data_IF_576530950280
#
_entry.id   IF_576530950280
#
_cell.length_a   1.000
_cell.length_b   1.000
_cell.length_c   1.000
_cell.angle_alpha   90.00
_cell.angle_beta   90.00
_cell.angle_gamma   90.00
#
_symmetry.space_group_name_H-M   'P 1'
#
loop_
_entity.id
_entity.type
_entity.pdbx_description
1 polymer ?
#
# COMPACT_ATOMS: atom_id res chain seq x y z
N UNK A 1 -48.35 -9.29 -58.74
CA UNK A 1 -48.15 -10.23 -59.82
C UNK A 1 -46.91 -9.92 -60.64
N UNK A 2 -46.04 -10.45 -60.42
CA UNK A 2 -44.65 -10.88 -62.01
C UNK A 2 -44.06 -9.46 -62.31
N UNK A 3 -43.35 -9.06 -62.58
CA UNK A 3 -41.68 -10.36 -62.72
C UNK A 3 -40.62 -9.52 -62.67
N UNK A 4 -39.60 -10.08 -62.96
CA UNK A 4 -38.22 -9.53 -62.71
C UNK A 4 -37.66 -8.94 -64.07
N UNK A 5 -36.10 -8.44 -64.00
CA UNK A 5 -35.48 -7.88 -65.27
C UNK A 5 -34.11 -7.37 -64.67
N UNK A 6 -33.06 -8.03 -64.75
CA UNK A 6 -31.86 -7.95 -63.96
C UNK A 6 -31.00 -6.87 -64.82
N UNK A 7 -30.01 -5.83 -64.00
CA UNK A 7 -29.35 -5.17 -64.74
C UNK A 7 -27.62 -5.37 -64.18
N UNK A 8 -26.91 -6.16 -64.62
CA UNK A 8 -25.72 -6.57 -64.49
C UNK A 8 -24.82 -5.36 -65.16
N UNK A 9 -23.93 -4.62 -64.30
CA UNK A 9 -23.14 -3.42 -64.28
C UNK A 9 -21.97 -3.45 -63.50
N UNK A 10 -21.22 -4.51 -63.92
CA UNK A 10 -19.50 -4.48 -63.72
C UNK A 10 -19.02 -3.04 -63.99
N UNK A 11 -18.32 -2.15 -63.09
CA UNK A 11 -16.77 -1.56 -62.86
C UNK A 11 -16.35 -2.00 -61.90
N UNK A 12 -15.31 -2.02 -62.58
CA UNK A 12 -13.94 -2.48 -61.68
C UNK A 12 -13.44 -1.27 -60.41
N UNK A 13 -13.82 -1.57 -59.09
CA UNK A 13 -13.10 -0.68 -58.01
C UNK A 13 -12.15 -1.77 -57.48
N UNK A 14 -10.90 -1.34 -57.72
CA UNK A 14 -9.51 -1.98 -57.03
C UNK A 14 -9.74 -1.56 -55.34
N UNK A 15 -10.67 -2.41 -54.49
CA UNK A 15 -10.24 -2.55 -53.46
C UNK A 15 -9.53 -3.19 -53.05
N UNK A 16 -8.61 -2.20 -52.41
CA UNK A 16 -7.16 -2.46 -51.65
C UNK A 16 -7.49 -2.91 -50.31
N UNK A 17 -7.37 -3.95 -49.77
CA UNK A 17 -7.61 -4.23 -48.66
C UNK A 17 -6.01 -3.80 -47.37
N UNK A 18 -6.21 -2.44 -47.12
CA UNK A 18 -5.50 -1.89 -46.22
C UNK A 18 -5.51 -3.03 -44.83
N UNK A 19 -4.79 -3.77 -44.27
CA UNK A 19 -4.56 -4.59 -43.26
C UNK A 19 -4.11 -3.21 -42.32
N UNK A 20 -5.06 -3.05 -41.30
CA UNK A 20 -5.18 -1.56 -40.59
C UNK A 20 -4.41 -2.08 -39.70
N UNK A 21 -2.99 -2.77 -39.53
CA UNK A 21 -2.37 -2.76 -38.37
C UNK A 21 -2.43 -1.93 -37.61
N UNK A 22 -3.37 -2.30 -36.49
CA UNK A 22 -3.43 -1.95 -35.17
C UNK A 22 -1.65 -2.03 -34.59
N UNK A 23 -1.68 -0.72 -33.93
CA UNK A 23 -0.48 -0.46 -33.11
C UNK A 23 -0.17 -1.61 -32.06
N UNK A 24 1.08 -2.39 -32.37
CA UNK A 24 1.44 -3.64 -31.69
C UNK A 24 1.67 -3.12 -30.02
N UNK A 25 0.92 -2.68 -29.57
CA UNK A 25 1.12 -2.23 -28.30
C UNK A 25 0.36 -2.66 -27.12
N UNK A 26 0.37 -4.45 -27.25
CA UNK A 26 0.15 -5.39 -25.77
C UNK A 26 1.09 -6.27 -25.99
N UNK A 27 2.07 -5.37 -25.06
CA UNK A 27 3.23 -6.68 -24.30
C UNK A 27 2.47 -7.11 -23.24
N UNK A 28 2.96 -8.37 -22.85
CA UNK A 28 2.16 -8.83 -21.90
C UNK A 28 2.86 -8.07 -20.69
N UNK A 29 1.58 -8.32 -19.20
CA UNK A 29 2.29 -7.45 -18.37
C UNK A 29 3.27 -8.59 -17.41
N UNK A 30 4.30 -8.09 -17.61
CA UNK A 30 5.47 -8.38 -16.29
C UNK A 30 5.45 -7.56 -15.07
N UNK A 31 5.01 -8.16 -14.31
CA UNK A 31 5.45 -7.70 -12.87
C UNK A 31 6.37 -7.72 -12.73
N UNK A 32 7.32 -6.80 -12.09
CA UNK A 32 8.63 -6.19 -12.13
C UNK A 32 8.87 -7.50 -11.10
N UNK A 33 9.53 -8.49 -12.22
CA UNK A 33 10.17 -9.60 -11.44
C UNK A 33 11.77 -9.22 -11.54
N UNK A 34 12.45 -9.11 -10.51
CA UNK A 34 13.79 -8.56 -10.82
C UNK A 34 14.60 -10.25 -10.89
N UNK A 35 14.94 -10.42 -12.39
CA UNK A 35 16.51 -11.67 -12.35
C UNK A 35 17.30 -11.25 -11.79
N UNK A 36 17.28 -11.44 -10.43
CA UNK A 36 18.56 -11.09 -9.96
C UNK A 36 18.69 -10.17 -9.37
N UNK A 37 19.52 -9.44 -8.24
CA UNK A 37 19.67 -7.84 -7.87
C UNK A 37 20.93 -7.76 -8.82
N UNK A 38 21.09 -6.98 -9.68
CA UNK A 38 22.05 -6.42 -9.97
C UNK A 38 22.98 -5.73 -9.55
N UNK A 39 22.53 -5.60 -7.84
CA UNK A 39 23.47 -4.73 -6.80
C UNK A 39 24.41 -5.82 -6.09
N UNK A 40 25.28 -4.87 -5.54
CA UNK A 40 26.28 -5.41 -4.17
C UNK A 40 25.45 -5.94 -3.47
N UNK A 41 25.25 -7.31 -2.77
CA UNK A 41 24.58 -8.00 -1.43
C UNK A 41 25.59 -7.55 -0.40
N UNK A 42 24.89 -7.03 0.21
CA UNK A 42 25.19 -6.42 1.74
C UNK A 42 25.28 -7.19 2.95
N UNK A 43 24.22 -7.59 3.00
CA UNK A 43 23.46 -8.76 4.23
C UNK A 43 22.46 -9.83 3.93
N UNK A 44 22.14 -10.79 3.92
CA UNK A 44 21.49 -11.67 3.33
C UNK A 44 21.02 -12.79 4.75
N UNK A 45 19.41 -12.63 5.42
CA UNK A 45 19.57 -13.39 6.47
C UNK A 45 17.51 -14.40 6.06
N UNK A 46 17.52 -15.39 6.79
CA UNK A 46 16.84 -15.94 6.69
C UNK A 46 16.24 -15.79 8.41
N UNK A 47 14.92 -15.42 8.29
CA UNK A 47 14.09 -15.64 9.25
C UNK A 47 12.73 -16.53 9.92
N UNK A 48 12.32 -16.99 10.47
CA UNK A 48 10.57 -17.37 10.16
C UNK A 48 9.87 -16.99 9.55
N UNK A 49 9.93 -15.62 9.28
CA UNK A 49 9.21 -15.08 8.74
C UNK A 49 9.42 -14.78 7.35
N UNK A 50 10.68 -14.05 6.57
CA UNK A 50 11.32 -14.14 5.55
C UNK A 50 12.47 -14.59 5.10
N UNK A 51 12.62 -14.20 3.48
CA UNK A 51 13.85 -14.54 3.31
C UNK A 51 14.76 -12.62 2.87
N UNK A 52 15.31 -12.60 3.46
CA UNK A 52 15.61 -11.01 3.27
C UNK A 52 17.20 -10.74 2.87
N UNK A 53 16.93 -10.17 1.12
CA UNK A 53 18.46 -9.74 1.02
C UNK A 53 18.90 -7.95 0.89
N UNK A 54 19.58 -7.83 1.28
CA UNK A 54 20.20 -6.37 1.74
C UNK A 54 20.90 -5.56 0.52
N UNK A 55 20.93 -5.25 -0.51
CA UNK A 55 21.96 -4.85 -1.60
C UNK A 55 21.77 -3.28 -1.68
N UNK A 56 23.24 -3.35 -2.49
CA UNK A 56 23.88 -1.87 -3.02
C UNK A 56 23.84 -1.38 -4.42
N UNK A 57 23.48 -0.61 -4.84
CA UNK A 57 23.69 -0.35 -6.46
C UNK A 57 24.34 1.20 -6.57
N UNK A 58 25.47 1.77 -6.40
CA UNK A 58 25.74 2.89 -6.13
C UNK A 58 25.09 3.56 -4.96
N UNK A 59 24.86 4.69 -5.13
CA UNK A 59 24.16 5.51 -3.59
C UNK A 59 23.27 4.66 -3.09
N UNK A 60 21.98 3.96 -4.30
CA UNK A 60 20.66 3.53 -3.59
C UNK A 60 21.27 1.84 -2.74
N UNK A 61 20.49 1.77 -1.51
CA UNK A 61 20.63 0.39 -1.24
C UNK A 61 18.88 -0.10 -0.53
N UNK A 62 19.07 -0.82 -1.24
CA UNK A 62 17.33 -1.92 -1.55
C UNK A 62 17.56 -3.61 -0.48
N UNK A 63 16.53 -3.46 0.55
CA UNK A 63 15.81 -4.51 1.06
C UNK A 63 14.86 -5.12 0.42
N UNK A 64 15.24 -6.79 -0.29
CA UNK A 64 14.41 -7.39 -0.70
C UNK A 64 13.85 -8.55 0.37
N UNK A 65 12.23 -8.65 -0.03
CA UNK A 65 11.80 -10.53 0.56
C UNK A 65 12.17 -11.18 -0.95
N UNK A 66 12.46 -12.46 -0.80
CA UNK A 66 12.98 -13.39 -1.67
C UNK A 66 11.87 -14.12 -1.84
N UNK A 67 11.11 -14.53 -2.10
CA UNK A 67 10.15 -15.57 -2.88
C UNK A 67 10.03 -16.74 -3.77
N UNK A 68 10.26 -17.61 -3.85
CA UNK A 68 10.60 -18.79 -4.76
C UNK A 68 11.65 -18.32 -5.80
N UNK A 69 12.66 -17.76 -5.32
CA UNK A 69 13.91 -16.96 -6.26
C UNK A 69 13.38 -15.65 -6.72
N UNK A 70 12.31 -15.14 -6.76
CA UNK A 70 11.71 -13.54 -7.03
C UNK A 70 12.29 -12.62 -6.10
N UNK A 71 12.62 -11.31 -6.87
CA UNK A 71 12.82 -10.25 -5.25
C UNK A 71 11.93 -9.34 -5.50
N UNK A 72 11.16 -9.14 -4.41
CA UNK A 72 10.04 -8.10 -4.10
C UNK A 72 11.27 -7.18 -3.46
N UNK A 73 10.91 -6.10 -3.87
CA UNK A 73 11.60 -4.41 -3.38
C UNK A 73 10.45 -4.30 -2.30
N UNK A 74 11.05 -4.41 -0.74
CA UNK A 74 10.36 -4.07 0.39
C UNK A 74 10.54 -2.62 0.73
N UNK A 75 11.90 -2.16 0.93
CA UNK A 75 12.07 -0.45 1.01
C UNK A 75 13.56 -0.55 0.07
N UNK A 76 13.68 0.89 -0.03
CA UNK A 76 14.79 1.33 -1.22
C UNK A 76 14.70 3.01 -0.73
N UNK A 77 16.27 3.03 -0.69
CA UNK A 77 16.76 4.18 0.24
C UNK A 77 17.73 4.72 -0.85
N UNK A 78 17.51 6.41 -1.43
CA UNK A 78 18.70 6.30 -2.30
C UNK A 78 19.49 7.84 -1.40
N UNK A 79 20.60 7.18 -1.18
CA UNK A 79 21.44 8.27 -0.55
C UNK A 79 22.01 9.61 -0.75
N UNK A 80 21.83 9.70 -2.34
CA UNK A 80 22.10 10.81 -2.94
C UNK A 80 20.69 12.09 -2.69
N UNK A 81 19.45 11.47 -2.64
CA UNK A 81 18.26 12.00 -2.29
C UNK A 81 17.79 11.41 -0.42
N UNK A 82 18.76 11.98 0.53
CA UNK A 82 18.38 11.70 1.95
C UNK A 82 17.13 11.54 2.51
N UNK A 83 16.40 13.29 1.85
CA UNK A 83 15.24 13.65 2.69
C UNK A 83 14.36 13.34 1.12
N UNK A 84 13.95 12.20 0.73
CA UNK A 84 13.21 11.82 -0.36
C UNK A 84 12.72 10.75 -0.43
N UNK A 85 11.63 10.80 -0.85
CA UNK A 85 10.90 9.49 -1.01
C UNK A 85 10.97 8.31 -2.62
N UNK A 86 11.90 7.60 -3.01
CA UNK A 86 11.80 7.08 -3.73
C UNK A 86 10.85 6.44 -4.50
N UNK A 87 10.12 5.93 -3.97
CA UNK A 87 8.91 4.99 -4.46
C UNK A 87 7.34 5.81 -4.79
N UNK A 88 6.95 5.49 -5.71
CA UNK A 88 5.67 6.43 -6.49
C UNK A 88 4.05 6.31 -4.97
N UNK A 89 4.20 5.18 -4.59
CA UNK A 89 2.66 4.63 -3.85
C UNK A 89 3.54 5.22 -2.09
N UNK A 90 4.77 5.82 -1.63
CA UNK A 90 5.19 6.12 -0.67
C UNK A 90 5.08 7.48 -0.17
N UNK A 91 5.22 8.22 -1.88
CA UNK A 91 4.79 9.59 -1.61
C UNK A 91 3.23 9.97 -1.36
N UNK A 92 2.42 9.07 -2.22
CA UNK A 92 0.72 8.64 -1.93
C UNK A 92 0.46 8.26 -1.02
N UNK A 93 1.02 7.39 0.09
CA UNK A 93 0.89 7.67 1.45
C UNK A 93 0.59 8.79 2.18
N UNK A 94 0.96 10.12 1.86
CA UNK A 94 1.02 11.18 2.32
C UNK A 94 -0.52 12.04 1.78
N UNK A 95 -1.31 11.04 1.65
CA UNK A 95 -2.50 11.43 1.48
C UNK A 95 -3.36 11.31 2.75
N UNK A 96 -3.00 11.03 3.58
CA UNK A 96 -3.21 10.97 5.24
C UNK A 96 -3.12 12.30 5.65
N UNK A 97 -2.10 13.14 4.91
CA UNK A 97 -2.15 14.27 5.34
C UNK A 97 -3.05 15.54 4.80
N UNK A 98 -3.54 14.92 3.93
CA UNK A 98 -5.05 15.73 3.40
C UNK A 98 -6.12 15.73 4.37
N UNK A 99 -6.47 14.81 5.21
CA UNK A 99 -7.22 15.05 6.10
C UNK A 99 -6.68 14.55 7.78
N UNK A 100 -5.49 14.52 8.10
CA UNK A 100 -4.84 14.94 9.10
C UNK A 100 -3.56 15.60 8.90
N UNK A 101 -3.68 16.95 8.91
CA UNK A 101 -2.48 17.46 8.46
C UNK A 101 -1.88 17.79 9.42
N UNK A 102 -2.00 17.76 10.48
CA UNK A 102 -0.90 17.73 11.79
C UNK A 102 -1.17 16.44 12.71
N UNK A 103 -0.62 15.64 12.29
CA UNK A 103 -0.49 14.30 13.24
C UNK A 103 0.73 14.90 14.34
N UNK A 104 0.31 13.96 15.62
CA UNK A 104 1.61 14.77 16.64
C UNK A 104 1.49 12.66 17.32
N UNK A 105 0.94 11.73 16.87
CA UNK A 105 1.29 10.53 16.99
C UNK A 105 0.51 9.59 15.53
N UNK A 106 1.77 8.55 15.36
CA UNK A 106 1.77 7.74 13.85
C UNK A 106 2.45 6.31 14.65
N UNK A 107 1.26 5.65 13.88
CA UNK A 107 1.64 3.96 14.19
C UNK A 107 1.57 3.33 12.68
N UNK A 108 3.11 2.87 12.37
CA UNK A 108 3.27 2.26 11.01
C UNK A 108 3.22 0.65 11.36
N UNK A 109 2.21 0.19 10.51
CA UNK A 109 1.85 -1.36 10.50
C UNK A 109 2.37 -1.61 9.50
N UNK A 110 3.77 -2.71 9.33
CA UNK A 110 4.68 -2.69 8.34
C UNK A 110 5.83 -1.82 8.39
N UNK A 111 7.22 -2.57 8.75
CA UNK A 111 7.85 -1.50 9.29
C UNK A 111 9.07 -1.35 7.48
N UNK A 112 9.12 -2.24 7.48
CA UNK A 112 10.23 -2.58 6.23
C UNK A 112 11.62 -2.16 6.53
N UNK A 113 11.90 -1.31 5.81
CA UNK A 113 13.14 -0.56 5.66
C UNK A 113 12.61 0.98 6.30
N UNK A 114 11.29 1.55 7.45
CA UNK A 114 11.78 2.92 7.70
C UNK A 114 11.15 3.85 6.99
N UNK A 115 10.83 3.36 5.61
CA UNK A 115 11.42 4.91 4.66
C UNK A 115 10.85 5.80 4.89
N UNK A 116 8.74 5.50 5.52
CA UNK A 116 8.19 6.52 5.47
C UNK A 116 8.07 7.22 6.97
N UNK A 117 8.63 6.15 7.48
CA UNK A 117 8.76 6.52 9.05
C UNK A 117 9.82 7.58 9.35
N UNK A 118 10.89 7.26 8.43
CA UNK A 118 12.16 8.06 8.75
C UNK A 118 11.94 9.46 7.94
N UNK A 119 11.14 9.88 6.95
CA UNK A 119 11.25 10.46 6.29
C UNK A 119 10.05 11.27 6.93
N UNK A 120 8.92 10.63 7.56
CA UNK A 120 7.88 11.65 8.48
C UNK A 120 8.43 11.98 9.96
N UNK A 121 9.25 11.12 10.47
CA UNK A 121 10.03 11.76 11.74
C UNK A 121 11.34 12.81 11.44
N UNK A 122 11.69 13.10 10.27
CA UNK A 122 12.57 14.20 10.16
C UNK A 122 11.67 15.46 9.18
N UNK A 123 10.69 15.12 8.36
CA UNK A 123 9.91 16.53 8.17
C UNK A 123 8.72 16.86 9.02
N UNK A 124 8.38 16.00 9.81
CA UNK A 124 7.54 16.53 10.77
C UNK A 124 7.69 16.51 12.31
N UNK A 125 7.83 18.25 12.84
CA UNK A 125 8.32 18.17 14.04
C UNK A 125 7.64 17.95 15.14
N UNK A 126 8.11 17.21 16.49
CA UNK A 126 7.69 16.98 17.38
C UNK A 126 6.66 15.78 16.86
N UNK A 127 6.77 14.48 15.95
CA UNK A 127 5.56 13.59 16.01
C UNK A 127 6.57 12.38 16.40
N UNK A 128 5.74 11.77 16.98
CA UNK A 128 6.20 10.12 17.68
C UNK A 128 5.61 9.26 17.04
N UNK A 129 6.74 8.65 16.55
CA UNK A 129 6.22 7.45 15.60
C UNK A 129 6.46 5.83 16.47
N UNK A 130 5.42 5.35 16.39
CA UNK A 130 5.72 3.44 16.93
C UNK A 130 5.82 3.03 15.57
N UNK A 131 6.61 1.88 15.09
CA UNK A 131 7.08 1.20 14.17
C UNK A 131 6.92 -0.32 14.54
N UNK A 132 5.83 -0.68 13.64
CA UNK A 132 5.97 -2.24 14.25
C UNK A 132 6.04 -3.17 12.83
N UNK A 133 7.20 -4.37 12.84
CA UNK A 133 7.09 -5.46 12.23
C UNK A 133 6.91 -6.73 13.22
N UNK A 134 6.65 -7.50 12.12
CA UNK A 134 6.48 -9.20 13.01
C UNK A 134 7.95 -9.51 13.02
N UNK A 135 8.57 -9.22 11.98
CA UNK A 135 10.35 -9.69 11.83
C UNK A 135 11.16 -8.79 12.73
N UNK A 136 11.81 -9.30 13.64
CA UNK A 136 12.98 -8.48 14.21
C UNK A 136 14.23 -8.47 13.40
N UNK A 137 14.56 -9.60 12.00
CA UNK A 137 15.56 -8.99 11.59
C UNK A 137 15.37 -7.52 10.27
N UNK A 138 14.28 -7.61 9.88
CA UNK A 138 13.93 -6.57 8.87
C UNK A 138 14.08 -4.91 10.23
N UNK A 139 13.67 -5.39 11.36
CA UNK A 139 14.31 -4.15 12.24
C UNK A 139 15.47 -3.72 12.38
N UNK A 140 16.48 -5.01 12.55
CA UNK A 140 17.52 -5.02 13.00
C UNK A 140 18.37 -4.48 11.84
N UNK A 141 18.01 -5.00 10.43
CA UNK A 141 18.43 -4.70 9.06
C UNK A 141 18.03 -2.75 8.70
N UNK A 142 17.15 -2.44 8.82
CA UNK A 142 16.55 -1.20 8.90
C UNK A 142 17.48 -0.53 9.69
N UNK A 143 17.01 -0.56 11.46
CA UNK A 143 18.58 0.32 12.02
C UNK A 143 19.63 0.20 11.29
N UNK A 144 20.86 -0.90 10.82
CA UNK A 144 21.60 -0.74 10.20
C UNK A 144 22.11 -0.09 8.52
N UNK A 145 21.14 0.09 7.99
CA UNK A 145 21.37 -0.14 6.46
C UNK A 145 20.21 1.19 5.69
N UNK A 146 19.51 1.39 6.81
CA UNK A 146 18.51 2.63 6.28
C UNK A 146 18.33 3.88 7.08
N UNK A 147 19.01 4.21 8.36
CA UNK A 147 19.00 5.59 8.98
C UNK A 147 18.10 5.85 9.85
N UNK A 148 17.38 4.71 10.59
CA UNK A 148 16.43 4.59 11.79
C UNK A 148 16.98 5.31 12.93
N UNK A 149 16.34 6.43 13.01
CA UNK A 149 16.68 7.44 14.18
C UNK A 149 16.65 6.27 15.54
N UNK A 150 17.79 7.22 16.62
CA UNK A 150 17.78 6.69 17.79
C UNK A 150 17.42 7.70 18.87
N UNK A 151 16.05 7.80 18.84
CA UNK A 151 15.11 9.01 19.60
C UNK A 151 14.43 8.48 20.21
N UNK A 152 13.86 9.06 21.39
CA UNK A 152 12.71 8.15 21.85
C UNK A 152 11.19 8.14 21.34
N UNK A 153 11.37 9.64 20.65
CA UNK A 153 10.45 9.79 20.12
C UNK A 153 9.63 8.90 18.87
N UNK A 154 10.55 7.93 18.57
CA UNK A 154 10.98 6.90 17.41
C UNK A 154 11.11 5.33 18.19
N UNK A 155 10.57 4.86 17.97
CA UNK A 155 9.99 3.72 18.64
C UNK A 155 9.83 2.08 17.52
N UNK A 156 10.66 1.32 17.58
CA UNK A 156 10.44 -0.13 16.86
C UNK A 156 9.68 -1.22 17.68
N UNK A 157 8.88 -1.64 17.29
CA UNK A 157 8.57 -3.03 18.05
C UNK A 157 8.06 -3.96 16.89
N UNK A 158 9.13 -4.99 17.62
CA UNK A 158 8.77 -6.87 17.02
C UNK A 158 7.73 -7.16 17.14
N UNK A 159 7.08 -7.15 16.56
CA UNK A 159 5.78 -7.73 16.89
C UNK A 159 4.47 -8.03 15.99
N UNK A 160 3.12 -8.62 15.70
CA UNK A 160 2.60 -8.92 14.96
C UNK A 160 1.17 -7.57 15.06
N UNK A 161 1.20 -7.13 13.55
CA UNK A 161 0.79 -5.41 13.81
C UNK A 161 -0.61 -5.53 14.31
N UNK A 162 -1.39 -6.69 14.88
CA UNK A 162 -2.82 -6.55 15.14
C UNK A 162 -2.71 -7.06 16.85
N UNK A 163 -1.68 -8.01 17.16
CA UNK A 163 -1.12 -8.02 18.53
C UNK A 163 -0.78 -6.99 19.02
N UNK A 164 -0.05 -5.78 18.34
CA UNK A 164 0.33 -4.78 18.70
C UNK A 164 -1.01 -3.94 19.16
N UNK A 165 -1.64 -3.66 18.55
CA UNK A 165 -2.88 -2.52 18.85
C UNK A 165 -3.83 -3.42 19.63
N UNK A 166 -4.53 -4.62 19.90
CA UNK A 166 -4.91 -4.70 20.41
C UNK A 166 -4.34 -5.34 21.88
N UNK A 167 -3.22 -5.12 22.08
CA UNK A 167 -2.46 -4.85 23.42
C UNK A 167 -2.31 -3.19 23.86
N UNK A 168 -2.62 -2.55 23.13
CA UNK A 168 -1.86 -0.73 23.17
C UNK A 168 -3.11 -0.25 23.84
N UNK A 169 -2.86 0.86 24.42
CA UNK A 169 -4.26 1.30 25.16
C UNK A 169 -4.83 2.65 23.97
N UNK A 170 -6.15 2.47 23.94
CA UNK A 170 -6.66 3.23 23.48
C UNK A 170 -6.69 4.42 23.27
N UNK A 171 -6.22 5.11 24.27
CA UNK A 171 -5.66 6.56 24.96
C UNK A 171 -4.01 6.96 25.25
N UNK A 172 -3.78 7.86 24.81
CA UNK A 172 -4.20 8.45 23.83
C UNK A 172 -3.88 8.46 22.26
N UNK A 173 -4.31 8.03 21.99
CA UNK A 173 -4.65 7.53 20.07
C UNK A 173 -4.16 7.91 19.13
N UNK A 174 -4.01 7.53 17.93
CA UNK A 174 -2.81 7.85 17.15
C UNK A 174 -3.97 8.91 16.42
N UNK A 175 -3.01 9.96 15.84
CA UNK A 175 -3.58 10.45 14.63
C UNK A 175 -3.43 9.59 13.48
N UNK A 176 -2.44 8.75 12.93
CA UNK A 176 -2.60 8.20 11.61
C UNK A 176 -1.96 7.12 12.16
N UNK A 177 -2.81 5.72 11.08
CA UNK A 177 -2.20 4.84 11.35
C UNK A 177 -1.94 4.53 10.01
N UNK A 178 -0.87 3.92 9.39
CA UNK A 178 -0.27 3.59 8.38
C UNK A 178 -0.05 2.15 7.90
N UNK A 179 -0.85 1.59 7.22
CA UNK A 179 -1.11 0.08 7.22
C UNK A 179 0.10 -0.22 5.71
N UNK A 180 0.81 -0.69 5.74
CA UNK A 180 1.85 -0.85 4.76
C UNK A 180 2.20 -2.46 4.95
N UNK A 181 1.93 -3.62 5.61
CA UNK A 181 2.37 -4.76 6.59
C UNK A 181 2.00 -6.11 4.98
N UNK A 182 2.71 -5.43 3.69
CA UNK A 182 3.18 -6.62 2.49
C UNK A 182 4.04 -7.87 3.11
N UNK A 183 3.73 -9.35 2.68
CA UNK A 183 4.78 -9.84 2.76
C UNK A 183 5.20 -10.43 1.42
N UNK A 184 6.08 -10.08 0.59
CA UNK A 184 6.16 -10.13 -0.60
C UNK A 184 4.96 -9.64 -1.61
N UNK A 185 3.82 -10.95 -1.28
CA UNK A 185 2.50 -10.82 -2.80
C UNK A 185 1.26 -10.55 -1.68
N UNK A 186 1.71 -10.34 -0.51
CA UNK A 186 -0.02 -10.51 0.61
C UNK A 186 0.37 -10.16 1.78
N UNK A 187 -1.11 -9.53 1.94
CA UNK A 187 -1.23 -9.18 3.56
C UNK A 187 -1.86 -9.92 4.38
N UNK A 188 -1.53 -10.70 5.62
CA UNK A 188 -2.46 -11.60 5.89
C UNK A 188 -3.59 -11.53 6.42
N UNK A 189 -4.47 -11.91 6.39
CA UNK A 189 -6.22 -12.01 6.31
C UNK A 189 -6.69 -11.20 7.67
N UNK A 190 -5.68 -11.53 9.03
CA UNK A 190 -6.19 -11.29 10.18
C UNK A 190 -5.97 -9.55 10.19
N UNK A 191 -4.86 -8.99 9.17
CA UNK A 191 -4.95 -7.40 8.68
C UNK A 191 -6.20 -6.66 8.17
N UNK A 192 -6.83 -7.23 7.96
CA UNK A 192 -7.99 -7.06 6.57
C UNK A 192 -9.18 -7.56 6.83
N UNK A 193 -9.72 -7.90 8.24
CA UNK A 193 -10.72 -8.14 8.22
C UNK A 193 -11.63 -6.64 9.22
N UNK A 194 -12.79 -7.05 9.17
CA UNK A 194 -13.87 -6.18 9.70
C UNK A 194 -13.60 -5.62 11.52
N UNK A 195 -13.23 -6.75 11.95
CA UNK A 195 -12.93 -6.92 13.36
C UNK A 195 -12.01 -5.86 13.63
N UNK A 196 -10.50 -6.20 12.91
CA UNK A 196 -9.23 -5.21 13.15
C UNK A 196 -9.54 -4.02 12.75
N UNK A 197 -10.22 -3.75 11.54
CA UNK A 197 -10.48 -2.45 11.43
C UNK A 197 -11.41 -1.81 12.14
N UNK A 198 -11.95 -2.24 12.67
CA UNK A 198 -13.06 -1.92 13.86
C UNK A 198 -11.84 -1.39 15.07
N UNK A 199 -11.16 -2.20 15.48
CA UNK A 199 -9.98 -1.90 16.99
C UNK A 199 -8.84 -1.13 16.13
N UNK A 200 -8.85 -0.74 14.69
CA UNK A 200 -7.72 0.61 14.19
C UNK A 200 -8.54 1.25 15.02
N UNK A 201 -10.10 1.43 14.58
CA UNK A 201 -11.15 2.56 13.96
C UNK A 201 -10.75 3.45 15.71
N UNK A 202 -10.97 1.93 17.18
CA UNK A 202 -11.32 2.04 18.28
C UNK A 202 -9.53 3.22 18.77
N UNK A 203 -8.71 2.93 18.27
CA UNK A 203 -7.62 3.47 18.71
C UNK A 203 -6.90 4.72 17.66
N UNK A 204 -7.85 5.10 17.15
CA UNK A 204 -7.44 6.79 16.55
C UNK A 204 -8.00 7.60 17.71
N UNK A 205 -7.55 9.05 17.31
CA UNK A 205 -7.97 9.97 17.59
C UNK A 205 -9.36 10.59 16.90
N UNK A 206 -10.31 11.37 17.75
CA UNK A 206 -11.28 11.84 16.68
C UNK A 206 -11.06 11.92 15.23
N UNK A 207 -10.12 12.79 14.59
CA UNK A 207 -9.75 13.06 13.54
C UNK A 207 -8.76 12.11 12.84
N UNK A 208 -8.54 11.51 13.74
CA UNK A 208 -7.57 10.41 13.04
C UNK A 208 -7.76 9.52 12.03
N UNK A 209 -7.01 8.96 11.34
CA UNK A 209 -6.97 8.68 9.69
C UNK A 209 -5.97 6.88 9.98
N UNK A 210 -6.79 5.84 9.07
CA UNK A 210 -5.90 4.56 8.64
C UNK A 210 -5.48 5.14 7.29
N UNK A 211 -4.39 5.16 6.80
CA UNK A 211 -4.03 4.96 5.57
C UNK A 211 -3.52 3.62 5.21
N UNK A 212 -3.71 2.78 3.95
CA UNK A 212 -3.71 1.62 3.70
C UNK A 212 -3.09 1.75 2.54
N UNK A 213 -2.21 1.24 1.95
CA UNK A 213 -1.50 0.35 0.51
C UNK A 213 -2.20 -0.87 0.18
N UNK A 214 -3.38 -0.45 -0.52
CA UNK A 214 -3.77 -1.26 -1.28
C UNK A 214 -3.45 -1.63 -3.08
N UNK A 215 -3.34 -2.87 -3.40
CA UNK A 215 -2.88 -3.54 -5.05
C UNK A 215 -4.44 -3.29 -5.78
N UNK A 216 -4.82 -3.06 -6.83
CA UNK A 216 -6.07 -2.54 -7.34
C UNK A 216 -5.35 -3.70 -8.38
N UNK A 217 -4.45 -4.54 -8.69
CA UNK A 217 -4.73 -5.52 -9.46
C UNK A 217 -4.70 -7.04 -8.77
N UNK A 218 -5.39 -6.96 -7.98
CA UNK A 218 -5.58 -8.21 -6.50
C UNK A 218 -6.98 -8.65 -6.98
N UNK A 219 -7.22 -9.89 -6.88
CA UNK A 219 -8.91 -10.56 -6.50
C UNK A 219 -9.38 -10.00 -5.22
N UNK A 220 -8.25 -9.32 -3.96
CA UNK A 220 -8.90 -9.19 -3.48
C UNK A 220 -9.02 -7.38 -3.56
N UNK A 221 -8.88 -6.85 -3.83
CA UNK A 221 -9.00 -5.15 -3.98
C UNK A 221 -10.01 -4.94 -3.53
N UNK A 222 -11.50 -5.67 -4.23
CA UNK A 222 -12.92 -5.36 -4.19
C UNK A 222 -13.62 -5.86 -2.74
N UNK A 223 -12.79 -6.92 -1.76
CA UNK A 223 -13.48 -6.68 -0.54
C UNK A 223 -12.41 -6.49 0.52
N UNK A 224 -11.41 -5.37 0.20
CA UNK A 224 -10.90 -4.42 0.65
C UNK A 224 -11.40 -3.28 0.83
N UNK A 225 -11.46 -3.26 -0.10
CA UNK A 225 -12.56 -1.56 -0.75
C UNK A 225 -14.52 -1.68 0.24
N UNK A 226 -14.95 -3.02 0.52
CA UNK A 226 -16.02 -3.51 1.04
C UNK A 226 -15.72 -3.09 2.30
N UNK A 227 -14.71 -3.94 2.98
CA UNK A 227 -14.51 -4.35 4.62
C UNK A 227 -14.14 -2.66 5.12
N UNK A 228 -13.51 -1.80 4.41
CA UNK A 228 -13.02 -0.82 4.54
C UNK A 228 -14.28 0.08 4.91
N UNK A 229 -15.02 0.24 3.93
CA UNK A 229 -16.42 0.71 3.99
C UNK A 229 -17.38 0.63 5.00
N UNK A 230 -17.21 -0.92 5.06
CA UNK A 230 -18.09 -1.69 6.42
C UNK A 230 -17.57 -0.95 7.65
N UNK A 231 -16.52 -0.23 8.03
CA UNK A 231 -15.68 -0.41 8.89
C UNK A 231 -15.67 0.97 9.62
N UNK A 232 -15.17 1.74 8.24
CA UNK A 232 -15.39 3.08 8.80
C UNK A 232 -16.46 4.33 7.81
N UNK A 233 -16.55 5.28 8.73
CA UNK A 233 -17.62 6.23 7.99
C UNK A 233 -17.29 7.28 6.94
N UNK A 234 -16.55 7.06 6.49
CA UNK A 234 -15.86 8.14 5.50
C UNK A 234 -14.39 6.93 4.84
N UNK A 235 -14.41 7.01 3.80
CA UNK A 235 -12.97 6.56 2.68
C UNK A 235 -12.60 7.71 1.35
N UNK A 236 -11.50 7.30 1.10
CA UNK A 236 -10.78 8.57 0.35
C UNK A 236 -9.77 7.32 -1.01
N UNK A 237 -9.96 7.02 -2.02
CA UNK A 237 -9.17 6.78 -3.54
C UNK A 237 -8.06 7.77 -3.73
N UNK A 238 -6.72 7.42 -3.08
CA UNK A 238 -5.18 8.15 -4.08
C UNK A 238 -4.57 7.07 -4.83
N UNK A 239 -4.75 7.05 -6.15
CA UNK A 239 -3.92 6.37 -7.19
C UNK A 239 -2.92 6.65 -7.45
N UNK A 240 -2.17 5.56 -7.16
CA UNK A 240 -0.14 5.93 -8.05
C UNK A 240 -0.41 6.68 -9.69
N UNK A 241 0.74 7.56 -9.48
CA UNK A 241 0.53 7.62 -10.80
C UNK A 241 0.89 6.29 -12.20
N UNK A 242 1.74 5.31 -11.54
CA UNK A 242 1.45 4.40 -12.29
C UNK A 242 0.20 3.51 -12.61
N UNK A 243 -0.72 3.63 -11.67
CA UNK A 243 -1.82 3.05 -11.21
C UNK A 243 -1.67 1.62 -10.67
N UNK A 244 -1.12 1.09 -10.27
CA UNK A 244 -0.94 0.02 -9.63
C UNK A 244 -1.13 -0.36 -8.17
N UNK A 245 -1.31 0.57 -7.60
CA UNK A 245 -1.66 0.64 -5.84
C UNK A 245 -2.39 1.68 -6.02
N UNK A 246 -3.18 1.60 -4.97
CA UNK A 246 -4.15 2.77 -4.50
C UNK A 246 -4.28 2.83 -3.18
N UNK A 247 -3.81 4.27 -2.57
CA UNK A 247 -3.87 4.19 -1.31
C UNK A 247 -5.31 4.58 -0.88
N UNK A 248 -5.60 4.01 -0.02
CA UNK A 248 -6.64 4.45 0.70
C UNK A 248 -6.83 5.05 1.83
N UNK A 249 -7.42 6.10 2.27
CA UNK A 249 -7.33 6.77 3.56
C UNK A 249 -9.12 6.52 3.77
N UNK A 250 -8.81 5.85 5.22
CA UNK A 250 -9.93 5.49 6.20
C UNK A 250 -10.47 6.53 7.30
N UNK A 251 -11.02 7.37 7.36
CA UNK A 251 -11.55 8.53 8.85
C UNK A 251 -12.03 8.07 9.59
N UNK A 252 -12.10 8.44 10.55
CA UNK A 252 -12.89 8.03 11.82
C UNK A 252 -14.03 9.32 11.93
N UNK A 253 -13.47 10.34 11.33
CA UNK A 253 -14.62 11.81 11.24
C UNK A 253 -15.84 11.18 10.17
N UNK A 254 -17.07 11.61 10.54
CA UNK A 254 -17.97 10.73 10.11
C UNK A 254 -18.72 11.60 9.14
N UNK A 255 -17.95 13.37 9.26
CA UNK A 255 -18.05 14.63 8.34
C UNK A 255 -16.86 13.94 7.30
N UNK A 256 -18.05 14.22 5.74
CA UNK A 256 -16.75 13.94 4.79
C UNK A 256 -16.23 14.86 4.56
N UNK A 257 -14.89 14.73 4.19
CA UNK A 257 -13.72 16.07 4.05
C UNK A 257 -14.54 16.83 2.27
N UNK A 258 -14.66 18.11 2.38
CA UNK A 258 -14.70 18.61 1.09
C UNK A 258 -13.43 18.77 0.68
N UNK A 259 -13.17 18.57 -0.90
CA UNK A 259 -12.71 19.09 -1.86
C UNK A 259 -11.95 20.17 -1.10
N UNK A 260 -12.39 21.66 -0.58
CA UNK A 260 -11.47 22.73 -0.35
C UNK A 260 -10.82 22.46 0.60
N UNK A 261 -11.38 21.54 1.81
CA UNK A 261 -10.51 21.30 2.65
C UNK A 261 -9.56 20.73 2.45
N UNK A 262 -9.62 19.62 1.53
CA UNK A 262 -8.26 18.03 1.56
C UNK A 262 -7.29 19.73 0.76
N UNK A 263 -7.50 20.70 -0.23
CA UNK A 263 -6.58 21.50 -0.28
C UNK A 263 -5.97 22.04 0.39
N UNK A 264 -6.53 22.90 1.05
CA UNK A 264 -6.44 23.81 2.32
C UNK A 264 -5.55 22.80 3.01
N UNK A 265 -5.88 21.65 3.46
CA UNK A 265 -4.84 20.69 4.23
C UNK A 265 -3.25 20.80 3.78
N UNK A 266 -3.36 20.33 2.07
CA UNK A 266 -2.54 20.08 1.35
C UNK A 266 -1.57 21.49 1.52
N UNK A 267 -2.12 22.08 1.58
CA UNK A 267 -1.54 23.87 1.49
C UNK A 267 -0.76 24.05 3.16
N UNK A 268 -1.00 23.94 3.83
CA UNK A 268 -0.84 23.98 4.99
C UNK A 268 0.34 22.68 5.57
N UNK A 269 0.33 21.80 4.78
CA UNK A 269 1.39 20.35 5.28
C UNK A 269 2.34 20.08 4.66
N UNK A 270 2.06 21.53 2.89
CA UNK A 270 3.47 21.08 2.00
C UNK A 270 4.56 21.51 2.25
N UNK A 271 5.07 22.55 3.53
CA UNK A 271 6.30 22.72 3.57
C UNK A 271 6.68 21.73 4.49
N UNK A 272 6.03 20.39 4.54
CA UNK A 272 6.85 19.49 5.31
C UNK A 272 7.97 18.64 3.75
N UNK A 273 7.11 18.63 2.80
CA UNK A 273 7.13 17.97 1.58
C UNK A 273 7.85 18.22 0.62
N UNK A 274 8.40 17.62 0.01
CA UNK A 274 9.54 17.96 -1.24
C UNK A 274 8.67 17.37 -2.60
N UNK A 275 7.17 16.83 -2.27
CA UNK A 275 6.55 16.99 -3.69
C UNK A 275 5.05 17.73 -3.42
N UNK A 276 4.30 17.86 -4.85
CA UNK A 276 3.37 18.52 -5.00
C UNK A 276 2.20 17.91 -4.00
N UNK A 277 1.91 18.13 -2.57
CA UNK A 277 0.50 17.54 -2.24
C UNK A 277 -0.76 17.80 -2.91
N UNK A 278 -0.33 19.57 -3.13
CA UNK A 278 -1.90 19.67 -3.95
C UNK A 278 -2.17 19.22 -5.39
N UNK A 279 -1.66 18.50 -5.92
CA UNK A 279 -1.00 17.77 -6.72
C UNK A 279 -1.55 16.43 -6.82
N UNK A 280 -1.33 15.82 -5.20
CA UNK A 280 -1.84 14.46 -5.02
C UNK A 280 -3.26 14.81 -4.76
N UNK A 281 -3.78 15.55 -3.71
CA UNK A 281 -5.19 16.16 -3.47
C UNK A 281 -6.15 15.96 -4.87
N UNK A 282 -5.25 16.64 -5.95
CA UNK A 282 -6.26 17.19 -7.56
C UNK A 282 -6.45 15.29 -7.79
N UNK A 283 -5.50 14.34 -7.31
CA UNK A 283 -6.02 13.41 -7.79
C UNK A 283 -7.24 12.58 -7.60
N UNK A 284 -7.95 12.52 -6.19
CA UNK A 284 -9.07 12.56 -5.53
C UNK A 284 -9.91 12.42 -6.65
N UNK A 285 -9.96 13.75 -7.06
CA UNK A 285 -11.06 14.60 -8.21
C UNK A 285 -11.31 14.10 -9.25
N UNK A 286 -9.74 13.21 -9.76
CA UNK A 286 -9.95 13.34 -11.36
C UNK A 286 -10.64 11.59 -11.24
N UNK A 287 -10.31 10.65 -10.63
CA UNK A 287 -10.84 9.73 -10.20
C UNK A 287 -11.85 8.90 -9.65
N UNK A 288 -12.56 8.54 -9.74
CA UNK A 288 -13.88 7.77 -9.04
C UNK A 288 -13.06 6.76 -7.93
N UNK A 289 -14.23 6.99 -6.76
CA UNK A 289 -13.49 6.95 -5.67
C UNK A 289 -13.27 4.92 -5.80
N UNK A 290 -14.86 4.67 -6.17
CA UNK A 290 -15.01 2.89 -6.22
C UNK A 290 -16.48 2.79 -6.40
N UNK A 291 -16.59 1.96 -7.45
CA UNK A 291 -18.27 1.29 -7.10
C UNK A 291 -18.09 0.50 -5.86
N UNK A 292 -19.56 0.77 -5.10
CA UNK A 292 -19.48 0.47 -3.92
C UNK A 292 -21.14 -0.76 -4.36
N UNK A 293 -20.30 -2.24 -4.38
CA UNK A 293 -20.42 -3.61 -4.41
C UNK A 293 -20.41 -4.65 -5.10
N UNK A 294 -20.07 -5.93 -4.99
CA UNK A 294 -20.28 -6.82 -5.74
C UNK A 294 -19.01 -7.92 -4.69
N UNK A 295 -18.21 -7.43 -3.47
CA UNK A 295 -17.26 -8.23 -2.82
C UNK A 295 -18.15 -8.55 -1.37
N UNK A 296 -17.48 -9.40 -0.44
CA UNK A 296 -18.06 -9.74 0.47
C UNK A 296 -16.93 -8.93 1.39
N UNK A 297 -17.82 -8.68 2.70
CA UNK A 297 -16.41 -7.70 3.58
C UNK A 297 -16.08 -9.28 4.24
N UNK A 298 -14.68 -8.89 4.63
CA UNK A 298 -13.75 -9.67 5.62
C UNK A 298 -13.58 -10.01 6.73
N UNK A 299 -14.00 -11.10 7.41
CA UNK A 299 -14.37 -11.36 8.74
C UNK A 299 -12.86 -12.40 9.38
N UNK A 300 -12.95 -12.00 10.60
CA UNK A 300 -12.20 -13.05 11.12
C UNK A 300 -12.73 -14.48 10.98
N UNK A 301 -11.99 -15.65 10.41
CA UNK A 301 -12.03 -16.87 11.01
C UNK A 301 -11.78 -17.70 12.11
N UNK A 302 -11.76 -17.11 12.96
CA UNK A 302 -11.57 -17.21 14.40
C UNK A 302 -12.09 -16.58 15.41
N UNK A 303 -12.97 -16.96 16.71
CA UNK A 303 -13.18 -16.40 17.65
C UNK A 303 -11.99 -15.70 18.51
N UNK A 304 -12.24 -14.44 19.39
CA UNK A 304 -11.38 -13.92 20.18
C UNK A 304 -10.65 -14.51 20.79
N UNK A 305 -11.45 -15.81 21.68
CA UNK A 305 -10.48 -16.53 22.61
C UNK A 305 -9.28 -17.57 21.44
N UNK A 306 -9.65 -17.56 20.38
CA UNK A 306 -8.14 -17.87 19.18
C UNK A 306 -7.69 -16.85 18.76
N UNK A 307 -8.13 -16.07 19.13
CA UNK A 307 -7.16 -14.87 18.63
C UNK A 307 -5.42 -14.83 18.50
N UNK A 308 -4.67 -15.52 18.86
CA UNK A 308 -3.40 -15.41 18.79
C UNK A 308 -2.73 -17.12 17.93
N UNK A 309 -3.64 -17.64 17.55
CA UNK A 309 -3.75 -19.35 17.20
C UNK A 309 -4.26 -18.77 15.70
N UNK A 310 -5.49 -17.86 15.36
CA UNK A 310 -5.47 -17.58 14.25
C UNK A 310 -4.34 -16.46 13.45
N UNK A 311 -3.86 -15.79 14.12
CA UNK A 311 -2.69 -14.94 13.76
C UNK A 311 -1.63 -15.18 13.67
N UNK A 312 -1.43 -16.73 14.20
CA UNK A 312 0.11 -17.70 14.05
C UNK A 312 -0.44 -18.15 12.46
N UNK A 313 -1.37 -18.88 12.88
CA UNK A 313 -2.12 -19.29 11.37
C UNK A 313 -2.08 -18.79 10.22
N UNK A 314 -2.64 -17.10 9.97
CA UNK A 314 -2.71 -15.95 9.24
C UNK A 314 -1.05 -15.52 8.64
N UNK A 315 -0.25 -15.99 9.69
CA UNK A 315 0.74 -15.72 9.40
C UNK A 315 2.38 -16.90 8.78
N UNK A 316 1.49 -17.73 8.87
CA UNK A 316 2.36 -18.92 8.23
C UNK A 316 2.05 -18.40 6.50
N UNK A 317 3.67 -18.68 6.01
CA UNK A 317 3.57 -18.42 4.92
C UNK A 317 3.01 -18.91 3.74
N UNK A 318 1.38 -18.17 3.33
CA UNK A 318 0.68 -18.69 2.28
C UNK A 318 1.17 -19.28 0.78
N UNK A 319 1.84 -20.03 0.74
CA UNK A 319 2.08 -20.45 -0.80
C UNK A 319 1.56 -21.60 -1.09
N UNK A 320 1.17 -21.36 -2.97
CA UNK A 320 0.79 -22.17 -4.17
C UNK A 320 -0.62 -21.97 -3.97
N UNK A 321 -1.32 -22.47 -5.12
CA UNK A 321 -2.59 -22.39 -5.44
C UNK A 321 -3.88 -22.68 -4.58
N UNK A 322 -3.55 -22.82 -3.17
CA UNK A 322 -4.46 -22.81 -1.71
C UNK A 322 -3.84 -21.46 -1.10
N UNK A 323 -3.35 -20.51 -1.55
CA UNK A 323 -3.34 -19.45 -0.87
C UNK A 323 -4.44 -18.25 -1.72
N UNK A 324 -5.89 -18.16 -0.91
CA UNK A 324 -7.32 -17.68 -1.39
C UNK A 324 -6.74 -16.15 -1.97
N UNK A 325 -5.65 -16.08 -1.14
CA UNK A 325 -5.18 -14.09 -0.62
C UNK A 325 -3.99 -13.82 -1.41
N UNK A 326 -3.17 -14.43 -2.34
CA UNK A 326 -1.71 -14.52 -3.26
C UNK A 326 -2.41 -13.86 -4.78
N UNK A 327 -1.22 -13.19 -5.45
CA UNK A 327 -1.32 -12.93 -6.26
C UNK A 327 -1.75 -14.00 -7.35
N UNK A 328 -2.63 -14.17 -7.89
CA UNK A 328 -2.52 -14.98 -9.10
C UNK A 328 -1.02 -15.54 -9.92
N UNK A 329 -0.62 -16.57 -9.69
CA UNK A 329 0.49 -17.48 -10.14
C UNK A 329 0.40 -17.83 -11.51
N UNK A 330 -0.26 -16.83 -12.59
CA UNK A 330 -0.83 -16.94 -13.97
C UNK A 330 -1.75 -16.21 -14.24
#
# INVERSE_FOLDING_TARGET
MRSAGAGVGAAAGLGLWGTWGGPAWLGEPRAVASLAPPDRVLEEVESPFNHIVVARNGDVVTMYFVVDGVYYIESRVDRSHPKSLDLDYTRTMMAGFLMQPRPTRLLMIGFGGGQISNYLFERVPGLEIDGVDIDPEVIRLARKYFDVPDDPRYRTHAADGRLFVEQAATEPGWDMILLDAFRGVFVPLHLKTREYYQTLLEHLSPQGVVVANLHNATPMYKHDRTTFADAFPQGYSFHTERGRQTIFVASADAERMSTYQMRANAELAQPAFDFDLRGLAARWYLGEDWDRGGAQVLHDDFTPEQLQQGIERHNESCRGEDCEYAYPTK
#
